data_IF_155194968223
#
_entry.id   IF_155194968223
#
_cell.length_a   1.000
_cell.length_b   1.000
_cell.length_c   1.000
_cell.angle_alpha   90.00
_cell.angle_beta   90.00
_cell.angle_gamma   90.00
#
_symmetry.space_group_name_H-M   'P 1'
#
loop_
_entity.id
_entity.type
_entity.pdbx_description
1 polymer ?
#
# COMPACT_ATOMS: atom_id res chain seq x y z
N UNK A 1 -34.44 7.73 2.21
CA UNK A 1 -34.76 5.86 2.55
C UNK A 1 -32.77 5.41 2.94
N UNK A 2 -32.83 4.98 4.65
CA UNK A 2 -31.88 4.18 4.68
C UNK A 2 -31.81 3.09 3.89
N UNK A 3 -30.30 2.60 3.32
CA UNK A 3 -30.11 1.46 2.77
C UNK A 3 -30.70 0.41 3.88
N UNK A 4 -31.03 -0.46 3.37
CA UNK A 4 -31.81 -1.83 4.31
C UNK A 4 -30.69 -2.15 5.32
N UNK A 5 -31.13 -3.55 5.50
CA UNK A 5 -30.21 -4.41 6.56
C UNK A 5 -28.65 -4.33 6.01
N UNK A 6 -27.91 -3.85 6.48
CA UNK A 6 -26.74 -3.75 6.00
C UNK A 6 -25.91 -5.10 6.90
N UNK A 7 -24.98 -5.58 5.72
CA UNK A 7 -24.08 -6.65 5.35
C UNK A 7 -23.24 -6.67 7.41
N UNK A 8 -23.94 -7.67 7.69
CA UNK A 8 -23.20 -7.75 8.68
C UNK A 8 -21.54 -8.60 8.89
N UNK A 9 -21.32 -9.12 7.74
CA UNK A 9 -19.84 -10.06 7.21
C UNK A 9 -19.15 -10.28 6.21
N UNK A 10 -18.48 -9.28 5.83
CA UNK A 10 -17.76 -9.16 4.28
C UNK A 10 -16.45 -10.46 4.05
N UNK A 11 -16.55 -10.79 3.31
CA UNK A 11 -15.14 -11.34 2.93
C UNK A 11 -14.89 -11.13 1.62
N UNK A 12 -13.76 -9.96 1.68
CA UNK A 12 -13.53 -9.43 0.32
C UNK A 12 -12.70 -10.05 -0.71
N UNK A 13 -11.75 -11.50 -0.15
CA UNK A 13 -10.90 -11.86 -1.48
C UNK A 13 -9.60 -11.77 -1.34
N UNK A 14 -9.36 -10.00 -1.15
CA UNK A 14 -8.33 -9.63 -0.82
C UNK A 14 -8.22 -8.86 0.28
N UNK A 15 -7.13 -7.86 0.48
CA UNK A 15 -6.60 -7.07 1.42
C UNK A 15 -7.14 -6.09 1.04
N UNK A 16 -8.14 -4.99 1.76
CA UNK A 16 -8.70 -3.77 1.46
C UNK A 16 -7.74 -2.84 1.18
N UNK A 17 -7.59 -2.27 -0.07
CA UNK A 17 -6.60 -0.80 -0.22
C UNK A 17 -7.21 0.33 0.11
N UNK A 18 -8.14 0.38 0.56
CA UNK A 18 -8.71 1.69 1.26
C UNK A 18 -9.99 1.39 1.98
N UNK A 19 -11.38 2.79 2.88
CA UNK A 19 -12.54 2.24 2.95
C UNK A 19 -12.79 3.88 3.54
N UNK A 20 -14.12 3.96 4.19
CA UNK A 20 -14.61 4.75 4.74
C UNK A 20 -15.50 4.84 5.95
N UNK A 21 -14.95 5.69 6.74
CA UNK A 21 -15.77 5.95 8.01
C UNK A 21 -17.16 6.72 8.23
N UNK A 22 -18.06 6.63 8.20
CA UNK A 22 -19.19 7.55 7.97
C UNK A 22 -20.22 7.59 9.19
N UNK A 23 -20.30 8.86 9.97
CA UNK A 23 -21.02 9.28 11.03
C UNK A 23 -21.77 10.16 10.52
N UNK A 24 -23.30 9.30 10.67
CA UNK A 24 -24.53 10.44 9.65
C UNK A 24 -24.61 11.25 10.79
N UNK A 25 -24.77 11.19 12.33
CA UNK A 25 -25.68 12.05 13.32
C UNK A 25 -24.38 13.36 13.55
N UNK A 26 -23.19 12.94 13.92
CA UNK A 26 -21.98 13.91 13.64
C UNK A 26 -21.86 14.82 11.75
N UNK A 27 -22.04 14.65 11.19
CA UNK A 27 -21.76 14.79 9.89
C UNK A 27 -20.46 14.64 9.55
N UNK A 28 -19.97 13.31 9.90
CA UNK A 28 -18.51 13.28 9.88
C UNK A 28 -17.74 12.04 8.91
N UNK A 29 -17.20 11.95 7.94
CA UNK A 29 -16.68 11.09 7.02
C UNK A 29 -15.08 11.17 7.36
N UNK A 30 -14.76 10.21 7.45
CA UNK A 30 -13.18 10.11 7.64
C UNK A 30 -12.94 8.35 6.61
N UNK A 31 -11.39 8.78 5.98
CA UNK A 31 -11.36 7.79 4.93
C UNK A 31 -9.78 7.53 5.03
N UNK A 32 -9.47 6.18 4.64
CA UNK A 32 -7.81 6.00 4.40
C UNK A 32 -7.82 5.19 2.69
N UNK A 33 -6.56 5.32 2.48
CA UNK A 33 -6.15 4.47 1.09
C UNK A 33 -4.63 3.75 1.45
N UNK A 34 -4.51 3.09 0.86
CA UNK A 34 -2.75 2.48 0.85
C UNK A 34 -2.11 3.07 -0.06
N UNK A 35 -2.91 3.63 -1.19
CA UNK A 35 -2.61 4.33 -2.58
C UNK A 35 -3.18 5.20 -2.50
N UNK A 36 -3.30 6.87 -2.54
CA UNK A 36 -3.94 8.00 -2.90
C UNK A 36 -3.17 8.45 -4.55
N UNK A 37 -4.15 7.18 -5.38
CA UNK A 37 -4.09 7.27 -6.83
C UNK A 37 -5.51 8.49 -6.97
N UNK A 38 -5.27 9.80 -7.78
CA UNK A 38 -6.50 10.23 -8.20
C UNK A 38 -7.10 11.57 -7.35
N UNK A 39 -6.18 11.59 -6.06
CA UNK A 39 -6.50 12.97 -5.36
C UNK A 39 -7.71 13.03 -4.53
N UNK A 40 -8.40 11.84 -4.00
CA UNK A 40 -9.53 11.82 -3.41
C UNK A 40 -10.14 12.18 -2.38
N UNK A 41 -8.89 12.17 -1.66
CA UNK A 41 -8.63 13.03 -0.25
C UNK A 41 -8.92 14.35 -0.43
N UNK A 42 -8.39 15.25 -1.37
CA UNK A 42 -8.71 16.79 -1.77
C UNK A 42 -10.35 16.93 -2.08
N UNK A 43 -10.44 15.82 -2.77
CA UNK A 43 -12.11 16.16 -3.30
C UNK A 43 -13.41 15.44 -2.09
N UNK A 44 -12.60 15.32 -1.08
CA UNK A 44 -13.88 14.70 -0.08
C UNK A 44 -14.66 16.01 0.60
N UNK A 45 -14.24 17.40 0.89
CA UNK A 45 -15.17 18.31 1.25
C UNK A 45 -15.60 18.77 0.39
N UNK A 46 -15.76 19.08 -0.78
CA UNK A 46 -16.68 19.21 -1.96
C UNK A 46 -17.55 17.47 -2.18
N UNK A 47 -17.20 16.62 -2.36
CA UNK A 47 -18.23 15.82 -2.43
C UNK A 47 -19.00 15.55 -1.41
N UNK A 48 -18.57 16.20 0.00
CA UNK A 48 -19.58 16.05 1.47
C UNK A 48 -19.99 17.35 2.07
N UNK A 49 -20.49 18.07 1.30
CA UNK A 49 -20.69 19.53 1.26
C UNK A 49 -21.13 19.81 3.17
N UNK A 50 -20.72 20.83 4.08
CA UNK A 50 -21.55 20.58 5.53
C UNK A 50 -21.04 19.77 6.36
N UNK A 51 -20.52 18.56 5.75
CA UNK A 51 -19.98 17.28 6.45
C UNK A 51 -17.81 17.65 6.74
N UNK A 52 -18.29 17.33 8.18
CA UNK A 52 -16.40 17.12 8.48
C UNK A 52 -16.02 16.08 7.71
N UNK A 53 -15.10 15.91 7.33
CA UNK A 53 -14.30 15.71 6.55
C UNK A 53 -12.38 15.08 6.85
N UNK A 54 -12.05 14.08 7.03
CA UNK A 54 -10.60 13.62 7.81
C UNK A 54 -10.07 12.59 7.06
N UNK A 55 -8.51 13.20 6.28
CA UNK A 55 -7.94 12.37 5.74
C UNK A 55 -6.88 11.73 6.81
N UNK A 56 -7.11 10.11 6.76
CA UNK A 56 -6.28 9.19 7.58
C UNK A 56 -5.31 8.82 6.75
N UNK A 57 -5.02 8.92 5.69
CA UNK A 57 -3.94 8.51 4.74
C UNK A 57 -4.06 6.84 4.78
N UNK A 58 -3.07 6.13 5.22
CA UNK A 58 -3.16 4.41 5.17
C UNK A 58 -3.25 4.39 6.50
N UNK A 59 -3.50 5.05 7.55
CA UNK A 59 -4.05 4.49 8.71
C UNK A 59 -5.65 4.02 9.01
N UNK A 60 -5.60 2.83 8.57
CA UNK A 60 -6.90 1.60 8.81
C UNK A 60 -7.09 1.50 10.14
N UNK A 61 -6.24 1.83 11.02
CA UNK A 61 -6.61 1.38 12.96
C UNK A 61 -7.61 2.84 13.09
N UNK A 62 -7.73 3.80 12.41
CA UNK A 62 -8.44 4.85 12.89
C UNK A 62 -9.89 4.86 12.86
N UNK A 63 -9.92 4.35 11.32
CA UNK A 63 -11.40 3.43 10.93
C UNK A 63 -11.79 2.55 12.15
N UNK A 64 -10.63 1.40 12.24
CA UNK A 64 -11.69 0.64 13.07
C UNK A 64 -11.79 1.24 14.95
N UNK A 65 -10.80 1.83 15.32
CA UNK A 65 -10.93 3.17 16.62
C UNK A 65 -12.97 4.17 16.41
N UNK A 66 -12.35 4.39 15.13
CA UNK A 66 -14.54 4.98 14.92
C UNK A 66 -15.31 4.20 15.01
N UNK A 67 -14.91 3.11 14.74
CA UNK A 67 -15.96 1.96 14.66
C UNK A 67 -16.65 1.49 16.08
N UNK A 68 -15.61 1.66 17.06
CA UNK A 68 -15.94 0.98 18.27
C UNK A 68 -16.43 0.08 18.74
N UNK A 69 -15.81 -1.19 18.59
CA UNK A 69 -16.06 -2.49 18.20
C UNK A 69 -17.04 -2.98 17.29
N UNK A 70 -17.89 -2.03 16.57
CA UNK A 70 -18.45 -2.37 15.29
C UNK A 70 -17.72 -2.98 14.35
N UNK A 71 -16.72 -3.05 14.29
CA UNK A 71 -15.64 -3.58 13.51
C UNK A 71 -15.15 -4.50 13.76
N UNK A 72 -14.90 -5.53 13.07
CA UNK A 72 -13.70 -6.68 13.54
C UNK A 72 -13.31 -7.13 12.57
N UNK A 73 -12.15 -7.05 12.75
CA UNK A 73 -11.18 -7.28 11.53
C UNK A 73 -10.43 -8.71 12.19
N UNK A 74 -9.78 -9.81 11.02
CA UNK A 74 -8.97 -10.64 11.30
C UNK A 74 -7.82 -10.19 11.84
N UNK A 75 -7.53 -11.22 12.68
CA UNK A 75 -6.01 -10.99 13.14
C UNK A 75 -4.76 -10.82 12.08
N UNK A 76 -4.13 -10.28 12.13
CA UNK A 76 -2.64 -10.38 11.60
C UNK A 76 -1.96 -11.42 11.88
N UNK A 77 -1.69 -11.96 10.52
CA UNK A 77 -0.98 -13.40 10.36
C UNK A 77 0.71 -12.24 9.84
N UNK A 78 1.74 -12.45 11.04
CA UNK A 78 2.80 -12.23 11.25
C UNK A 78 3.83 -13.14 10.60
N UNK A 79 3.40 -14.00 10.43
CA UNK A 79 5.23 -15.21 10.08
C UNK A 79 4.58 -14.98 8.51
N UNK A 80 3.24 -15.37 8.12
CA UNK A 80 2.64 -15.25 6.51
C UNK A 80 3.47 -14.17 5.89
N UNK A 81 3.26 -13.24 6.82
CA UNK A 81 3.15 -11.70 5.88
C UNK A 81 4.87 -11.58 5.82
N UNK A 82 5.79 -12.53 6.73
CA UNK A 82 7.46 -11.94 6.71
C UNK A 82 7.82 -12.58 5.97
N UNK A 83 6.93 -14.26 5.74
CA UNK A 83 7.59 -15.11 4.72
C UNK A 83 7.13 -14.27 3.46
N UNK A 84 6.13 -13.61 3.63
CA UNK A 84 5.47 -12.87 1.82
C UNK A 84 6.71 -11.38 1.35
N UNK A 85 7.06 -10.90 2.56
CA UNK A 85 8.06 -9.95 2.80
C UNK A 85 9.53 -10.59 2.05
N UNK A 86 9.93 -11.67 2.40
CA UNK A 86 11.20 -12.17 2.14
C UNK A 86 11.25 -12.41 0.69
N UNK A 87 10.24 -13.02 0.64
CA UNK A 87 10.19 -13.70 -0.83
C UNK A 87 9.98 -12.15 -1.42
N UNK A 88 9.08 -11.18 -1.76
CA UNK A 88 9.11 -10.24 -2.73
C UNK A 88 10.45 -9.53 -2.87
N UNK A 89 10.87 -9.14 -1.07
CA UNK A 89 12.06 -8.32 -1.47
C UNK A 89 13.40 -9.11 -2.16
N UNK A 90 13.21 -10.51 -1.98
CA UNK A 90 14.34 -10.92 -2.52
C UNK A 90 14.12 -11.05 -4.09
N UNK A 91 13.35 -11.17 -4.81
CA UNK A 91 12.87 -11.27 -6.19
C UNK A 91 12.92 -10.34 -6.79
N UNK A 92 12.60 -9.15 -5.90
CA UNK A 92 12.61 -7.42 -6.39
C UNK A 92 14.11 -6.77 -6.46
N UNK A 93 14.63 -7.37 -5.36
CA UNK A 93 16.22 -6.95 -5.39
C UNK A 93 17.13 -7.71 -5.68
N UNK A 94 16.79 -8.94 -6.31
CA UNK A 94 18.43 -9.79 -6.52
C UNK A 94 18.01 -10.74 -8.05
N UNK A 95 16.54 -10.63 -8.14
CA UNK A 95 15.95 -11.49 -9.96
C UNK A 95 15.27 -10.74 -10.27
N UNK A 96 14.39 -9.46 -10.39
CA UNK A 96 13.64 -8.89 -11.06
C UNK A 96 14.42 -7.56 -11.75
N UNK A 97 15.14 -7.26 -13.26
CA UNK A 97 15.62 -6.63 -13.74
C UNK A 97 14.13 -5.56 -13.66
N UNK A 98 13.13 -5.85 -14.22
CA UNK A 98 11.85 -4.45 -14.52
C UNK A 98 11.61 -3.56 -13.33
N UNK A 99 11.90 -4.43 -12.43
CA UNK A 99 11.59 -3.44 -11.04
C UNK A 99 12.71 -2.81 -10.16
N UNK A 100 13.77 -2.99 -11.10
CA UNK A 100 15.19 -2.46 -10.65
C UNK A 100 14.58 -0.59 -10.99
N UNK A 101 15.51 0.17 -10.82
CA UNK A 101 15.86 1.66 -11.00
C UNK A 101 15.99 1.48 -12.42
N UNK A 102 16.87 0.98 -13.42
CA UNK A 102 17.24 1.22 -14.70
C UNK A 102 16.02 0.43 -15.33
N UNK A 103 15.04 -0.87 -14.70
CA UNK A 103 14.44 -1.24 -15.68
C UNK A 103 12.81 -0.24 -15.56
N UNK A 104 12.81 0.72 -14.28
CA UNK A 104 11.85 1.66 -14.60
C UNK A 104 11.93 2.68 -15.34
N UNK A 105 13.19 2.74 -15.84
CA UNK A 105 14.03 4.13 -16.91
C UNK A 105 13.79 3.43 -18.21
N UNK A 106 14.24 2.29 -18.55
CA UNK A 106 13.91 1.50 -19.53
C UNK A 106 12.16 2.27 -20.29
N UNK A 107 11.38 1.25 -18.73
CA UNK A 107 10.21 1.36 -19.31
C UNK A 107 9.12 2.53 -19.49
N UNK A 108 9.67 4.19 -18.82
CA UNK A 108 9.66 4.88 -18.97
C UNK A 108 10.13 5.62 -20.61
N UNK A 109 11.51 5.54 -20.93
CA UNK A 109 12.07 5.91 -22.12
C UNK A 109 10.66 4.85 -23.41
N UNK A 110 10.46 3.68 -23.41
CA UNK A 110 10.04 3.17 -24.14
C UNK A 110 8.28 4.26 -24.13
N UNK A 111 7.89 4.32 -23.34
CA UNK A 111 6.65 5.09 -23.19
C UNK A 111 6.71 6.83 -23.72
N UNK A 112 7.90 7.41 -23.57
CA UNK A 112 8.00 8.64 -23.69
C UNK A 112 8.43 8.86 -25.35
N UNK A 113 9.11 7.71 -25.74
CA UNK A 113 9.44 7.63 -27.05
C UNK A 113 8.21 8.53 -28.49
N UNK A 114 7.10 7.40 -27.93
CA UNK A 114 5.87 8.10 -29.05
C UNK A 114 6.26 9.53 -28.95
N UNK A 115 6.00 10.15 -27.62
CA UNK A 115 4.91 11.09 -27.63
C UNK A 115 6.28 12.39 -27.34
N UNK A 116 7.63 11.85 -27.81
CA UNK A 116 8.71 13.21 -27.62
C UNK A 116 9.99 12.75 -28.59
N UNK A 117 9.43 12.92 -29.98
CA UNK A 117 10.70 12.95 -31.15
C UNK A 117 11.76 13.08 -30.14
N UNK A 118 12.96 13.22 -30.79
CA UNK A 118 14.58 13.68 -30.15
C UNK A 118 14.75 13.21 -28.32
N UNK A 119 14.07 12.43 -27.93
CA UNK A 119 14.03 12.18 -26.51
C UNK A 119 15.40 11.31 -26.44
N UNK A 120 16.20 11.06 -25.97
CA UNK A 120 17.62 10.07 -25.87
C UNK A 120 17.87 10.10 -24.32
N UNK A 121 17.66 8.64 -24.11
CA UNK A 121 18.36 8.62 -22.86
C UNK A 121 19.55 8.30 -22.83
N UNK A 122 20.55 8.69 -22.57
CA UNK A 122 22.02 7.99 -21.73
C UNK A 122 22.27 7.01 -21.38
N UNK A 123 23.25 6.01 -22.15
CA UNK A 123 23.38 4.62 -21.69
C UNK A 123 23.84 4.66 -20.42
N UNK A 124 24.15 5.38 -19.40
CA UNK A 124 24.57 5.77 -18.25
C UNK A 124 23.75 5.58 -17.56
N UNK A 125 22.38 6.22 -17.69
CA UNK A 125 21.51 6.18 -17.11
C UNK A 125 20.82 4.35 -16.56
N UNK A 126 20.60 3.60 -17.59
CA UNK A 126 20.45 2.43 -17.72
C UNK A 126 22.03 1.26 -17.16
N UNK A 127 22.80 2.21 -17.14
CA UNK A 127 24.31 1.22 -17.03
C UNK A 127 24.86 1.09 -15.58
N UNK A 128 24.76 -0.41 -14.88
CA UNK A 128 25.58 -0.36 -13.82
C UNK A 128 24.39 -1.09 -12.88
N UNK A 129 25.44 -1.78 -11.68
CA UNK A 129 24.03 -2.31 -11.00
C UNK A 129 23.58 -1.50 -9.99
N UNK A 130 22.28 -1.75 -9.81
CA UNK A 130 21.73 -0.98 -8.52
C UNK A 130 22.39 -1.00 -7.27
N UNK A 131 22.58 -0.09 -6.13
CA UNK A 131 22.95 -0.36 -5.13
C UNK A 131 22.21 -1.56 -4.58
N UNK A 132 23.02 -2.43 -4.51
CA UNK A 132 22.58 -3.88 -3.36
C UNK A 132 22.40 -3.63 -2.03
N UNK A 133 22.08 -4.37 -1.21
CA UNK A 133 22.09 -4.16 0.03
C UNK A 133 23.71 -5.23 0.24
N UNK A 134 24.46 -4.77 1.25
CA UNK A 134 25.53 -5.57 1.33
C UNK A 134 25.14 -6.95 2.37
N UNK A 135 25.77 -8.35 2.43
CA UNK A 135 25.10 -8.99 2.76
C UNK A 135 24.86 -9.12 3.92
N UNK A 136 25.61 -8.24 5.03
CA UNK A 136 25.15 -7.67 6.18
C UNK A 136 24.23 -7.41 6.59
N UNK A 137 23.67 -6.40 5.45
CA UNK A 137 22.68 -5.83 5.80
C UNK A 137 21.23 -6.65 4.79
N UNK A 138 21.44 -7.36 4.75
CA UNK A 138 20.90 -8.42 3.87
C UNK A 138 20.26 -9.53 5.06
N UNK A 139 21.36 -10.08 5.72
CA UNK A 139 21.31 -10.79 6.57
C UNK A 139 20.26 -10.60 8.39
N UNK A 140 20.59 -8.95 7.92
CA UNK A 140 19.87 -8.45 8.94
C UNK A 140 18.54 -8.21 8.91
N UNK A 141 17.95 -8.65 7.47
CA UNK A 141 16.77 -8.41 7.12
C UNK A 141 16.07 -9.55 7.43
N UNK A 142 16.51 -11.07 6.99
CA UNK A 142 16.78 -12.32 7.46
C UNK A 142 16.02 -12.43 8.77
N UNK A 143 17.15 -12.08 9.68
CA UNK A 143 17.07 -11.95 11.26
C UNK A 143 15.56 -11.52 11.89
N UNK A 144 15.46 -10.38 11.21
CA UNK A 144 14.05 -9.59 11.23
C UNK A 144 12.87 -10.85 11.08
N UNK A 145 12.87 -10.14 9.45
CA UNK A 145 12.03 -11.63 9.28
C UNK A 145 11.50 -12.67 9.86
N UNK A 146 12.48 -13.68 10.67
CA UNK A 146 12.56 -14.80 11.46
C UNK A 146 12.62 -14.60 12.48
N UNK A 147 12.34 -12.96 13.63
CA UNK A 147 12.13 -13.04 14.57
C UNK A 147 10.23 -13.39 14.67
N UNK A 148 9.83 -12.45 13.76
CA UNK A 148 8.04 -12.33 13.72
C UNK A 148 7.60 -14.14 13.52
N UNK A 149 8.46 -14.90 12.26
CA UNK A 149 7.99 -16.07 12.43
C UNK A 149 8.12 -17.03 13.92
N UNK A 150 9.33 -16.91 14.54
CA UNK A 150 8.86 -17.49 16.00
C UNK A 150 7.85 -17.13 16.95
N UNK A 151 7.40 -15.37 17.00
CA UNK A 151 6.57 -14.89 17.97
C UNK A 151 5.49 -15.48 18.04
N UNK A 152 4.71 -16.32 16.90
CA UNK A 152 3.76 -16.74 16.90
C UNK A 152 3.31 -18.07 17.23
N UNK A 153 4.42 -18.50 18.04
CA UNK A 153 4.89 -20.20 18.05
C UNK A 153 4.82 -20.84 19.52
N UNK A 154 5.10 -19.27 20.22
CA UNK A 154 5.01 -19.11 21.68
C UNK A 154 4.16 -18.48 22.51
#
# INVERSE_FOLDING_TARGET
>A
MLPGRGVTTLKLGKIPEGGCHIDIPRKRLGAWQTADTMGFFQALPELWPGWQTECWDDRYDEHVRHCNGALRLPDLDLASGAENVRSWVGERVFESFEDSPQGHIVKLAGMLSPLAPGFEVSSDAVAGTPDRPSQQEWARFEDACDLLGRREVA
#
